data_IF_980644025621
#
_entry.id   IF_980644025621
#
_cell.length_a   1.000
_cell.length_b   1.000
_cell.length_c   1.000
_cell.angle_alpha   90.00
_cell.angle_beta   90.00
_cell.angle_gamma   90.00
#
_symmetry.space_group_name_H-M   'P 1'
#
loop_
_entity.id
_entity.type
_entity.pdbx_description
1 polymer ?
#
# COMPACT_ATOMS: atom_id res chain seq x y z
N UNK A 1 24.82 -12.05 -61.14
CA UNK A 1 24.33 -12.87 -59.94
C UNK A 1 22.85 -11.80 -60.31
N UNK A 2 21.99 -11.51 -60.23
CA UNK A 2 21.02 -10.29 -59.48
C UNK A 2 21.07 -10.37 -58.23
N UNK A 3 20.91 -8.82 -57.52
CA UNK A 3 20.66 -9.33 -55.95
C UNK A 3 19.72 -10.06 -55.77
N UNK A 4 18.67 -10.80 -56.53
CA UNK A 4 17.51 -11.56 -56.61
C UNK A 4 17.64 -13.07 -56.40
N UNK A 5 18.36 -13.34 -56.78
CA UNK A 5 19.29 -14.87 -57.04
C UNK A 5 20.37 -14.91 -55.58
N UNK A 6 20.85 -13.95 -55.29
CA UNK A 6 21.64 -13.58 -54.01
C UNK A 6 20.74 -13.86 -52.45
N UNK A 7 19.48 -13.21 -52.71
CA UNK A 7 18.64 -13.61 -51.45
C UNK A 7 17.68 -14.95 -51.54
N UNK A 8 17.39 -15.29 -52.65
CA UNK A 8 17.02 -17.08 -52.86
C UNK A 8 18.03 -18.11 -52.45
N UNK A 9 19.05 -17.67 -52.97
CA UNK A 9 20.07 -18.99 -52.24
C UNK A 9 20.37 -18.79 -51.17
N UNK A 10 20.60 -17.74 -50.33
CA UNK A 10 20.79 -17.46 -49.09
C UNK A 10 19.07 -17.92 -47.92
N UNK A 11 17.94 -17.47 -48.56
CA UNK A 11 16.92 -17.62 -47.97
C UNK A 11 17.12 -19.99 -48.23
N UNK A 12 16.90 -20.36 -49.36
CA UNK A 12 17.03 -21.68 -49.13
C UNK A 12 18.59 -22.46 -48.32
N UNK A 13 20.01 -21.65 -48.46
CA UNK A 13 20.56 -22.12 -47.45
C UNK A 13 20.12 -22.16 -45.62
N UNK A 14 19.54 -21.22 -45.54
CA UNK A 14 19.00 -20.74 -43.92
C UNK A 14 17.61 -20.60 -43.61
N UNK A 15 16.53 -21.61 -44.42
CA UNK A 15 15.42 -21.80 -44.74
C UNK A 15 14.92 -22.25 -43.16
N UNK A 16 15.75 -23.40 -42.83
CA UNK A 16 15.82 -23.83 -41.26
C UNK A 16 15.47 -23.37 -39.81
N UNK A 17 16.81 -22.58 -40.29
CA UNK A 17 17.30 -21.79 -39.09
C UNK A 17 16.50 -20.33 -38.54
N UNK A 18 15.33 -19.85 -39.77
CA UNK A 18 14.32 -19.18 -40.15
C UNK A 18 12.96 -19.19 -39.77
N UNK A 19 12.60 -20.65 -39.90
CA UNK A 19 11.22 -21.73 -39.66
C UNK A 19 11.53 -21.55 -37.98
N UNK A 20 12.72 -21.99 -37.26
CA UNK A 20 12.76 -22.26 -36.16
C UNK A 20 13.16 -20.69 -35.30
N UNK A 21 13.08 -19.97 -35.76
CA UNK A 21 13.41 -18.43 -35.31
C UNK A 21 12.08 -18.01 -35.34
N UNK A 22 10.91 -18.16 -36.11
CA UNK A 22 9.88 -17.93 -35.78
C UNK A 22 8.95 -18.78 -34.99
N UNK A 23 9.26 -19.77 -34.73
CA UNK A 23 8.48 -20.65 -34.04
C UNK A 23 9.02 -20.10 -32.71
N UNK A 24 10.28 -19.97 -32.40
CA UNK A 24 10.70 -19.63 -31.00
C UNK A 24 9.82 -18.34 -31.09
N UNK A 25 9.96 -17.26 -31.53
CA UNK A 25 9.19 -15.98 -31.63
C UNK A 25 7.52 -16.35 -31.02
N UNK A 26 7.09 -16.97 -32.23
CA UNK A 26 5.51 -17.10 -31.89
C UNK A 26 5.47 -17.69 -30.15
N UNK A 27 6.28 -19.06 -30.00
CA UNK A 27 5.82 -19.93 -28.61
C UNK A 27 6.18 -18.14 -27.51
N UNK A 28 7.02 -17.69 -27.83
CA UNK A 28 7.58 -16.83 -26.80
C UNK A 28 6.48 -15.35 -26.50
N UNK A 29 5.54 -15.05 -27.66
CA UNK A 29 4.37 -14.14 -27.40
C UNK A 29 3.26 -15.26 -27.06
N UNK A 30 3.07 -15.92 -27.52
CA UNK A 30 1.53 -16.90 -27.47
C UNK A 30 1.98 -17.13 -25.66
N UNK A 31 2.99 -17.50 -24.83
CA UNK A 31 3.15 -17.77 -24.09
C UNK A 31 3.39 -16.50 -22.63
N UNK A 32 3.61 -15.45 -23.23
CA UNK A 32 3.30 -14.05 -22.58
C UNK A 32 2.44 -13.57 -22.34
N UNK A 33 1.19 -13.66 -23.98
CA UNK A 33 0.18 -13.52 -23.55
C UNK A 33 -1.00 -14.76 -22.75
N UNK A 34 -0.55 -15.66 -22.52
CA UNK A 34 -0.79 -16.47 -22.20
C UNK A 34 -1.02 -16.06 -20.63
N UNK A 35 0.01 -15.83 -20.28
CA UNK A 35 0.33 -15.01 -18.61
C UNK A 35 -0.12 -13.94 -18.58
N UNK A 36 0.16 -13.05 -18.81
CA UNK A 36 -0.61 -11.37 -19.00
C UNK A 36 -2.37 -12.15 -18.42
N UNK A 37 -2.80 -13.06 -19.55
CA UNK A 37 -4.20 -13.44 -19.52
C UNK A 37 -4.88 -13.82 -18.29
N UNK A 38 -3.79 -14.95 -17.73
CA UNK A 38 -3.99 -15.78 -16.25
C UNK A 38 -3.73 -14.62 -14.98
N UNK A 39 -2.77 -13.57 -15.32
CA UNK A 39 -3.12 -12.69 -14.01
C UNK A 39 -3.99 -11.90 -14.13
N UNK A 40 -4.15 -11.30 -15.20
CA UNK A 40 -5.54 -10.17 -15.63
C UNK A 40 -6.81 -11.25 -15.00
N UNK A 41 -6.83 -12.15 -14.82
CA UNK A 41 -7.96 -13.78 -14.41
C UNK A 41 -8.30 -13.52 -12.96
N UNK A 42 -7.03 -13.64 -12.61
CA UNK A 42 -6.49 -13.67 -10.85
C UNK A 42 -6.74 -12.17 -10.21
N UNK A 43 -6.17 -11.37 -10.99
CA UNK A 43 -6.91 -9.71 -10.29
C UNK A 43 -7.65 -9.56 -10.23
N UNK A 44 -8.83 -10.22 -11.45
CA UNK A 44 -10.42 -9.64 -11.61
C UNK A 44 -11.23 -10.89 -11.01
N UNK A 45 -10.77 -12.03 -10.09
CA UNK A 45 -11.50 -12.90 -9.29
C UNK A 45 -10.90 -11.81 -7.70
N UNK A 46 -9.84 -11.67 -7.60
CA UNK A 46 -9.67 -11.11 -6.41
C UNK A 46 -10.50 -9.78 -5.73
N UNK A 47 -10.56 -8.96 -7.18
CA UNK A 47 -11.18 -7.87 -7.15
C UNK A 47 -12.74 -7.96 -6.25
N UNK A 48 -13.28 -8.87 -7.39
CA UNK A 48 -14.50 -9.67 -6.79
C UNK A 48 -15.01 -10.23 -5.95
N UNK A 49 -13.93 -10.49 -5.54
CA UNK A 49 -14.02 -11.75 -3.79
C UNK A 49 -13.81 -10.36 -2.82
N UNK A 50 -12.81 -9.17 -3.18
CA UNK A 50 -13.02 -8.19 -2.40
C UNK A 50 -14.11 -7.44 -2.14
N UNK A 51 -14.97 -6.80 -3.34
CA UNK A 51 -16.46 -6.55 -3.74
C UNK A 51 -17.24 -6.98 -2.66
N UNK A 52 -17.28 -8.52 -2.99
CA UNK A 52 -18.26 -9.26 -2.34
C UNK A 52 -18.03 -9.01 -0.52
N UNK A 53 -16.47 -9.48 -0.32
CA UNK A 53 -16.40 -9.32 1.42
C UNK A 53 -16.53 -7.69 1.79
N UNK A 54 -16.58 -6.84 0.80
CA UNK A 54 -16.58 -5.22 1.46
C UNK A 54 -18.44 -4.80 1.78
N UNK A 55 -19.15 -5.60 0.37
CA UNK A 55 -20.87 -5.38 0.74
C UNK A 55 -21.57 -6.51 1.80
N UNK A 56 -20.75 -7.17 2.35
CA UNK A 56 -21.23 -8.24 3.45
C UNK A 56 -20.89 -7.21 4.85
N UNK A 57 -19.74 -7.04 4.15
CA UNK A 57 -18.76 -5.69 5.74
C UNK A 57 -19.83 -4.62 5.92
N UNK A 58 -20.63 -4.10 4.70
CA UNK A 58 -21.32 -3.05 5.11
C UNK A 58 -22.66 -3.13 5.58
N UNK A 59 -22.81 -4.84 4.98
CA UNK A 59 -24.53 -5.39 5.47
C UNK A 59 -24.10 -5.94 7.21
N UNK A 60 -22.93 -5.92 8.03
CA UNK A 60 -22.92 -5.94 9.28
C UNK A 60 -22.29 -7.10 9.19
N UNK A 61 -21.69 -7.60 8.63
CA UNK A 61 -21.47 -9.52 8.23
C UNK A 61 -19.59 -8.59 8.54
N UNK A 62 -19.02 -8.19 9.54
CA UNK A 62 -17.76 -7.76 9.62
C UNK A 62 -16.55 -9.41 9.52
N UNK A 63 -17.13 -10.30 9.59
CA UNK A 63 -16.37 -12.12 9.54
C UNK A 63 -15.40 -12.50 7.97
N UNK A 64 -16.48 -11.89 7.00
CA UNK A 64 -16.20 -11.98 5.83
C UNK A 64 -15.13 -11.28 4.75
N UNK A 65 -15.02 -9.75 5.82
CA UNK A 65 -13.73 -9.19 5.40
C UNK A 65 -12.63 -9.59 6.02
N UNK A 66 -12.53 -9.77 7.42
CA UNK A 66 -11.50 -10.71 8.24
C UNK A 66 -11.04 -11.96 7.44
N UNK A 67 -12.17 -12.48 7.29
CA UNK A 67 -11.51 -13.93 6.17
C UNK A 67 -11.11 -13.47 5.05
N UNK A 68 -11.45 -12.84 4.17
CA UNK A 68 -10.73 -12.07 2.51
C UNK A 68 -9.72 -11.49 3.21
N UNK A 69 -9.19 -11.05 4.40
CA UNK A 69 -8.03 -10.47 4.45
C UNK A 69 -7.00 -11.17 5.12
N UNK A 70 -7.54 -12.06 6.13
CA UNK A 70 -6.74 -13.23 6.49
C UNK A 70 -6.18 -14.37 5.47
N UNK A 71 -6.87 -14.50 4.42
CA UNK A 71 -6.74 -15.17 3.42
C UNK A 71 -5.65 -15.08 2.11
N UNK A 72 -5.60 -13.53 1.92
CA UNK A 72 -5.34 -12.54 1.50
C UNK A 72 -3.65 -12.14 1.32
N UNK A 73 -3.51 -12.40 2.93
CA UNK A 73 -2.29 -12.15 3.41
C UNK A 73 -1.02 -12.90 3.01
N UNK A 74 -1.15 -14.31 2.47
CA UNK A 74 -0.88 -15.49 2.39
C UNK A 74 -1.05 -16.01 1.29
N UNK A 75 -1.77 -15.84 0.48
CA UNK A 75 -2.32 -15.93 -0.62
C UNK A 75 -1.65 -14.82 -2.05
N UNK A 76 -1.72 -13.87 -1.94
CA UNK A 76 -1.81 -12.60 -2.67
C UNK A 76 -1.61 -11.53 -1.72
N UNK A 77 -0.06 -11.20 -1.01
CA UNK A 77 0.44 -10.56 0.00
C UNK A 77 0.55 -9.11 -0.70
N UNK A 78 0.61 -8.43 -1.96
CA UNK A 78 1.12 -7.63 -2.56
C UNK A 78 -0.35 -7.36 -3.14
N UNK A 79 -0.96 -7.90 -3.36
CA UNK A 79 -2.56 -7.07 -4.13
C UNK A 79 -2.98 -5.87 -3.19
N UNK A 80 -3.54 -5.01 -3.95
CA UNK A 80 -4.38 -3.90 -3.60
C UNK A 80 -5.01 -4.46 -2.84
N UNK A 81 -5.89 -5.24 -3.24
CA UNK A 81 -7.18 -5.34 -2.23
C UNK A 81 -6.92 -5.86 -1.24
N UNK A 82 -6.24 -7.12 -1.13
CA UNK A 82 -5.40 -6.98 0.26
C UNK A 82 -5.15 -6.36 1.20
N UNK A 83 -4.32 -5.18 1.01
CA UNK A 83 -3.86 -3.67 1.20
C UNK A 83 -5.34 -3.08 1.99
N UNK A 84 -6.11 -2.92 0.97
CA UNK A 84 -7.55 -2.15 1.37
C UNK A 84 -8.55 -2.89 2.11
N UNK A 85 -8.60 -4.34 2.15
CA UNK A 85 -9.14 -5.13 3.36
C UNK A 85 -8.24 -4.77 4.56
N UNK A 86 -7.06 -5.12 4.85
CA UNK A 86 -6.10 -5.01 5.97
C UNK A 86 -6.74 -3.45 6.78
N UNK A 87 -6.98 -2.79 5.60
CA UNK A 87 -7.35 -1.08 6.26
C UNK A 87 -8.33 -1.51 7.24
N UNK A 88 -9.53 -1.46 6.55
CA UNK A 88 -10.85 -2.23 7.46
C UNK A 88 -10.69 -2.94 8.57
N UNK A 89 -10.00 -4.17 8.04
CA UNK A 89 -9.37 -4.92 8.98
C UNK A 89 -9.01 -4.81 10.73
N UNK A 90 -7.88 -3.91 10.31
CA UNK A 90 -7.29 -3.26 11.38
C UNK A 90 -7.89 -2.41 12.18
N UNK A 91 -9.19 -1.44 11.67
CA UNK A 91 -9.94 -1.06 12.09
C UNK A 91 -10.91 -1.57 12.60
N UNK A 92 -11.31 -2.14 12.61
CA UNK A 92 -12.28 -3.74 13.26
C UNK A 92 -11.65 -3.94 14.67
N UNK A 93 -10.52 -4.59 14.52
CA UNK A 93 -10.01 -5.21 15.60
C UNK A 93 -9.32 -4.05 16.44
N UNK A 94 -8.96 -2.86 15.94
CA UNK A 94 -9.03 -1.68 16.86
C UNK A 94 -10.55 -1.54 17.97
N UNK A 95 -11.16 -0.84 16.93
CA UNK A 95 -12.53 -0.99 17.99
C UNK A 95 -13.45 -2.21 18.59
N UNK A 96 -12.64 -3.73 18.38
CA UNK A 96 -12.69 -4.53 19.49
C UNK A 96 -11.61 -4.25 20.10
N UNK A 97 -10.91 -3.49 20.82
CA UNK A 97 -9.65 -3.60 21.57
C UNK A 97 -8.43 -4.80 21.19
N UNK A 98 -8.49 -5.25 20.40
CA UNK A 98 -7.65 -6.39 19.88
C UNK A 98 -6.47 -5.64 19.19
N UNK A 99 -5.38 -5.09 19.72
CA UNK A 99 -4.80 -4.06 18.93
C UNK A 99 -3.33 -4.86 18.53
N UNK A 100 -3.58 -6.49 19.02
CA UNK A 100 -2.31 -7.19 17.86
C UNK A 100 -2.31 -7.77 16.98
N UNK A 101 -3.86 -7.62 16.60
CA UNK A 101 -4.55 -7.93 15.09
C UNK A 101 -4.35 -7.34 14.60
N UNK A 102 -5.17 -6.23 15.37
CA UNK A 102 -5.05 -4.41 14.08
C UNK A 102 -3.25 -3.99 13.60
N UNK A 103 -2.35 -4.03 14.66
CA UNK A 103 -1.07 -4.04 14.30
C UNK A 103 -0.59 -5.45 12.95
N UNK A 104 -0.94 -6.82 12.62
CA UNK A 104 -0.74 -7.67 12.08
C UNK A 104 -0.92 -6.99 11.22
N UNK A 105 -2.19 -6.68 10.36
CA UNK A 105 -2.89 -5.98 9.49
C UNK A 105 -2.65 -4.64 8.85
N UNK A 106 -1.88 -4.10 9.72
CA UNK A 106 -1.15 -2.54 9.32
C UNK A 106 0.36 -2.88 8.85
N UNK A 107 0.79 -3.84 9.78
CA UNK A 107 2.37 -4.55 9.62
C UNK A 107 2.25 -4.92 8.15
N UNK A 108 1.49 -6.05 8.03
CA UNK A 108 1.35 -6.29 6.24
C UNK A 108 1.46 -5.10 5.47
N UNK A 109 0.06 -4.15 5.85
CA UNK A 109 0.27 -3.08 4.35
C UNK A 109 1.45 -2.25 4.38
N UNK A 110 2.36 -1.98 5.21
CA UNK A 110 3.51 -0.91 5.53
C UNK A 110 4.35 -2.03 4.55
N UNK A 111 4.56 -3.26 4.83
CA UNK A 111 5.70 -3.89 4.38
C UNK A 111 5.47 -4.58 2.35
N UNK A 112 4.15 -4.51 2.46
CA UNK A 112 3.63 -5.29 1.25
C UNK A 112 3.12 -4.43 0.13
N UNK A 113 2.36 -3.39 0.76
CA UNK A 113 1.10 -2.97 -0.23
C UNK A 113 2.08 -2.04 -1.63
N UNK A 114 1.65 -2.50 -2.84
CA UNK A 114 2.39 -1.47 -3.97
C UNK A 114 2.15 -0.58 -4.15
N UNK A 115 1.02 0.24 -2.95
CA UNK A 115 0.39 1.66 -3.18
C UNK A 115 1.13 2.57 -1.67
N UNK A 116 2.65 3.20 -2.15
CA UNK A 116 2.95 4.26 -1.35
C UNK A 116 2.20 4.75 -0.64
N UNK A 117 1.14 5.47 -0.60
CA UNK A 117 0.17 5.80 0.20
C UNK A 117 -0.86 5.54 0.87
N UNK A 118 -1.30 4.52 0.55
CA UNK A 118 -2.01 3.26 1.54
C UNK A 118 -0.27 2.85 2.71
N UNK A 119 0.15 2.64 2.27
CA UNK A 119 2.09 2.19 3.67
C UNK A 119 1.83 3.76 4.05
N UNK A 120 2.14 4.82 3.74
CA UNK A 120 1.86 5.90 4.80
C UNK A 120 0.68 6.17 5.77
N UNK A 121 -0.77 5.62 5.09
CA UNK A 121 -1.73 5.72 5.63
C UNK A 121 -1.53 4.69 6.64
N UNK A 122 -1.26 3.81 6.50
CA UNK A 122 -0.83 2.34 7.74
C UNK A 122 -0.06 3.08 8.72
N UNK A 123 0.87 3.39 8.50
CA UNK A 123 2.07 3.84 9.47
C UNK A 123 2.02 4.95 10.27
N UNK A 124 1.11 5.88 9.80
CA UNK A 124 0.03 6.99 10.39
C UNK A 124 -0.77 6.20 11.27
N UNK A 125 -1.79 5.56 10.71
CA UNK A 125 -2.72 4.92 11.72
C UNK A 125 -1.93 3.84 12.90
N UNK A 126 -0.74 3.46 12.43
CA UNK A 126 -0.15 2.27 13.30
C UNK A 126 0.68 3.03 14.52
N UNK A 127 1.20 4.34 14.18
CA UNK A 127 1.97 5.09 15.22
C UNK A 127 0.79 5.74 16.16
N UNK A 128 -0.51 6.07 15.58
CA UNK A 128 -1.62 6.39 16.23
C UNK A 128 -2.04 5.60 17.45
N UNK A 129 -1.63 3.93 16.98
CA UNK A 129 -2.06 3.20 17.96
C UNK A 129 -1.40 2.94 19.33
N UNK A 130 0.07 3.16 18.89
CA UNK A 130 1.32 2.95 19.44
C UNK A 130 1.26 4.03 20.86
N UNK A 131 0.67 5.21 20.28
CA UNK A 131 0.67 6.16 21.17
C UNK A 131 -0.15 6.43 22.14
N UNK A 132 -1.78 5.92 21.46
CA UNK A 132 -2.88 5.35 22.41
C UNK A 132 -2.28 4.48 23.53
N UNK A 133 -1.51 3.21 23.08
CA UNK A 133 -1.21 2.14 24.04
C UNK A 133 -0.07 2.89 24.59
N UNK A 134 0.63 3.92 24.72
CA UNK A 134 1.73 4.91 25.18
C UNK A 134 2.99 3.97 25.01
N UNK A 135 3.21 3.69 23.87
CA UNK A 135 4.17 2.98 23.61
C UNK A 135 5.20 3.64 22.65
N UNK A 136 5.81 5.28 23.08
CA UNK A 136 5.92 6.24 22.32
C UNK A 136 7.21 6.15 21.81
N UNK A 137 8.34 5.46 22.31
CA UNK A 137 9.67 4.76 21.02
C UNK A 137 9.78 4.03 19.73
N UNK A 138 8.37 3.21 19.84
CA UNK A 138 7.91 2.91 18.40
C UNK A 138 6.87 3.53 17.90
N UNK A 139 6.61 4.49 17.80
CA UNK A 139 5.64 5.44 17.14
C UNK A 139 6.74 6.07 16.99
N UNK A 140 7.72 6.79 17.72
CA UNK A 140 8.89 7.63 17.17
C UNK A 140 9.64 6.87 15.99
N UNK A 141 9.89 5.92 16.16
CA UNK A 141 10.77 4.92 15.24
C UNK A 141 9.84 4.72 13.67
N UNK A 142 8.46 4.75 13.96
CA UNK A 142 7.74 4.42 12.60
C UNK A 142 7.38 5.67 11.90
N UNK A 143 6.97 6.74 12.98
CA UNK A 143 7.19 7.83 11.99
C UNK A 143 8.36 8.12 11.48
N UNK A 144 9.39 7.53 11.67
CA UNK A 144 10.66 8.03 11.33
C UNK A 144 11.44 9.65 10.92
N UNK A 145 12.62 9.80 10.82
CA UNK A 145 13.13 11.48 10.80
C UNK A 145 12.30 12.28 9.73
N UNK A 146 12.45 11.36 8.25
CA UNK A 146 12.07 12.13 7.16
C UNK A 146 10.29 12.52 6.96
N UNK A 147 9.62 13.13 7.06
CA UNK A 147 8.06 13.61 6.78
C UNK A 147 7.64 12.96 5.72
N UNK A 148 7.07 12.63 5.68
CA UNK A 148 6.12 11.47 4.56
C UNK A 148 5.03 12.76 4.28
N UNK A 149 4.16 13.36 5.06
CA UNK A 149 3.07 14.43 4.63
C UNK A 149 3.16 14.84 6.08
N UNK A 150 1.95 16.39 5.62
CA UNK A 150 1.43 16.83 7.24
C UNK A 150 0.85 16.09 7.89
N UNK A 151 0.48 15.40 7.89
CA UNK A 151 -0.66 14.13 9.24
C UNK A 151 0.78 13.55 9.83
N UNK A 152 1.96 13.19 9.31
CA UNK A 152 2.82 12.50 9.78
C UNK A 152 3.51 13.24 11.29
N UNK A 153 3.64 15.06 10.31
CA UNK A 153 4.58 15.81 11.56
C UNK A 153 3.54 16.25 12.31
N UNK A 154 2.60 16.50 12.14
CA UNK A 154 0.88 16.77 13.22
C UNK A 154 1.20 16.09 14.47
N UNK A 155 1.24 14.78 13.87
CA UNK A 155 1.14 13.73 14.55
C UNK A 155 2.46 13.23 16.33
N UNK A 156 3.73 13.80 15.02
CA UNK A 156 5.08 13.46 15.94
C UNK A 156 4.66 15.46 16.71
N UNK A 157 4.10 15.98 16.44
CA UNK A 157 3.91 17.25 16.92
C UNK A 157 3.14 17.02 18.59
N UNK A 158 2.15 16.28 18.28
CA UNK A 158 1.08 15.76 19.50
C UNK A 158 1.93 14.75 20.13
N UNK A 159 2.82 13.50 19.72
CA UNK A 159 3.42 12.87 20.03
C UNK A 159 4.22 13.41 21.35
N UNK A 160 5.02 14.26 20.68
CA UNK A 160 5.92 15.33 21.70
C UNK A 160 5.31 16.25 22.59
N UNK A 161 3.88 16.83 22.32
CA UNK A 161 3.04 17.15 23.04
C UNK A 161 2.70 16.57 24.62
N UNK A 162 2.19 15.27 24.15
CA UNK A 162 2.16 13.89 25.42
C UNK A 162 3.42 13.81 26.05
N UNK A 163 4.56 13.76 25.59
CA UNK A 163 5.78 14.27 26.27
C UNK A 163 5.85 15.08 26.92
N UNK A 164 5.24 16.04 26.89
CA UNK A 164 6.10 17.96 27.76
C UNK A 164 6.51 17.87 27.16
N UNK A 165 7.31 17.76 25.81
CA UNK A 165 8.30 18.59 24.97
C UNK A 165 7.73 19.38 24.06
N UNK A 166 7.16 20.75 24.56
CA UNK A 166 6.98 21.66 23.83
C UNK A 166 7.39 22.20 22.64
N UNK A 167 8.89 22.56 22.89
CA UNK A 167 9.70 23.78 21.42
C UNK A 167 9.74 22.36 20.43
N UNK A 168 9.24 20.79 20.70
CA UNK A 168 9.82 19.90 19.29
C UNK A 168 8.34 19.95 19.00
N UNK A 169 7.20 19.78 19.63
CA UNK A 169 5.83 19.65 19.03
C UNK A 169 5.59 20.98 18.54
N UNK A 170 6.44 22.24 18.79
CA UNK A 170 5.57 23.33 17.91
C UNK A 170 6.52 23.61 16.58
N UNK A 171 7.81 22.73 16.73
CA UNK A 171 8.71 22.59 15.47
C UNK A 171 7.72 22.02 14.83
N UNK A 172 7.72 20.52 14.82
CA UNK A 172 6.65 19.70 14.26
C UNK A 172 5.18 19.93 13.56
N UNK A 173 4.90 20.68 14.61
CA UNK A 173 3.21 21.96 14.02
C UNK A 173 3.48 23.02 12.93
N UNK A 174 5.13 23.37 12.55
CA UNK A 174 4.94 24.69 12.35
C UNK A 174 5.43 24.25 10.98
N UNK A 175 6.29 23.33 10.90
CA UNK A 175 6.76 22.29 9.82
C UNK A 175 5.56 21.47 9.13
N UNK A 176 5.05 21.12 9.83
CA UNK A 176 3.09 20.69 9.03
C UNK A 176 2.79 21.85 8.31
N UNK A 177 2.69 22.74 9.01
CA UNK A 177 2.02 24.05 8.17
C UNK A 177 2.77 24.69 6.76
N UNK A 178 3.82 24.28 6.81
CA UNK A 178 4.81 24.58 5.16
C UNK A 178 4.19 23.24 4.29
N UNK A 179 3.15 22.62 4.23
CA UNK A 179 2.41 21.85 3.14
C UNK A 179 1.41 22.49 2.94
N UNK A 180 0.86 22.42 1.76
CA UNK A 180 -0.77 22.52 1.12
C UNK A 180 -1.70 21.86 1.54
N UNK A 181 -1.89 22.61 2.44
CA UNK A 181 -3.29 21.93 3.64
C UNK A 181 -4.44 22.92 3.42
N UNK A 182 -5.63 22.37 4.02
CA UNK A 182 -6.96 22.86 3.99
C UNK A 182 -7.00 24.07 4.99
N UNK A 183 -7.91 24.72 4.99
CA UNK A 183 -8.30 25.85 6.52
C UNK A 183 -8.14 25.09 7.32
N UNK A 184 -8.92 24.52 6.99
CA UNK A 184 -9.71 23.72 8.72
C UNK A 184 -8.52 22.66 9.21
N UNK A 185 -7.57 22.04 8.35
CA UNK A 185 -6.49 21.56 9.07
C UNK A 185 -5.48 22.36 9.52
N UNK A 186 -5.05 23.75 8.77
CA UNK A 186 -4.52 24.75 9.22
C UNK A 186 -4.66 25.07 10.69
N UNK A 187 -5.92 25.75 11.03
CA UNK A 187 -6.77 26.17 12.02
C UNK A 187 -6.77 25.08 13.01
N UNK A 188 -6.88 23.58 12.63
CA UNK A 188 -6.63 23.22 13.60
C UNK A 188 -5.49 22.66 14.25
N UNK A 189 -4.28 22.82 13.39
CA UNK A 189 -2.43 22.68 13.76
C UNK A 189 -2.08 24.23 14.58
N UNK A 190 -3.06 25.11 14.35
CA UNK A 190 -2.62 26.43 15.16
C UNK A 190 -3.07 26.53 16.60
N UNK A 191 -4.21 26.17 16.75
CA UNK A 191 -4.96 25.84 17.94
C UNK A 191 -3.95 24.88 18.78
N UNK A 192 -3.43 24.27 18.15
CA UNK A 192 -2.60 23.21 18.84
C UNK A 192 -1.33 24.08 19.47
N UNK A 193 -1.20 24.70 18.35
CA UNK A 193 -0.06 25.40 18.94
C UNK A 193 0.07 26.27 19.86
N UNK A 194 -1.18 27.43 19.76
CA UNK A 194 -1.59 28.15 21.08
C UNK A 194 -1.76 27.75 22.84
N UNK A 195 -2.50 26.37 22.21
CA UNK A 195 -2.35 25.77 23.73
C UNK A 195 -1.28 25.41 24.43
N UNK A 196 0.05 25.49 23.92
CA UNK A 196 1.14 25.04 24.25
C UNK A 196 1.63 26.91 24.98
N UNK A 197 1.64 27.85 24.54
CA UNK A 197 2.28 28.98 24.74
C UNK A 197 1.12 29.07 26.23
#
# INVERSE_FOLDING_TARGET
MSDEARVVSWLEENYKGLILGIIIGLSTLYGYKAYISSENTKQLEISRQYDLAIDQYNSGKIESLLKFSKDNIIQNPKNIYTSLANLYSAKEMYVQSNYEEAYLFLDHIIKYSPDVEIQSLAKYRKAKLLIEQEVYNDAHLLLGDEPINYQHLELKGDLYLIQKKYPEAINHYNEALTYSITPNERKNIVAKINLIK
#
